data_IF_820194894495
#
_entry.id   IF_820194894495
#
_cell.length_a   1.000
_cell.length_b   1.000
_cell.length_c   1.000
_cell.angle_alpha   90.00
_cell.angle_beta   90.00
_cell.angle_gamma   90.00
#
_symmetry.space_group_name_H-M   'P 1'
#
loop_
_entity.id
_entity.type
_entity.pdbx_description
1 polymer ?
#
# COMPACT_ATOMS: atom_id res chain seq x y z
N UNK A 1 19.67 -30.99 33.66
CA UNK A 1 19.35 -32.46 34.16
C UNK A 1 20.21 -33.32 32.74
N UNK A 2 21.18 -34.24 33.28
CA UNK A 2 21.26 -35.02 32.05
C UNK A 2 20.52 -36.48 32.04
N UNK A 3 20.36 -37.01 31.00
CA UNK A 3 19.98 -38.16 30.75
C UNK A 3 20.18 -38.94 29.12
N UNK A 4 21.47 -39.51 29.49
CA UNK A 4 21.72 -40.04 28.07
C UNK A 4 20.76 -41.45 28.09
N UNK A 5 20.47 -41.36 26.84
CA UNK A 5 20.07 -42.98 26.31
C UNK A 5 20.12 -42.84 25.02
N UNK A 6 21.18 -44.09 25.13
CA UNK A 6 21.66 -44.69 23.82
C UNK A 6 20.73 -45.70 23.11
N UNK A 7 20.15 -45.07 22.10
CA UNK A 7 19.08 -45.92 21.27
C UNK A 7 20.62 -46.27 20.20
N UNK A 8 20.32 -47.94 20.22
CA UNK A 8 21.49 -48.63 19.19
C UNK A 8 20.12 -48.71 18.10
N UNK A 9 21.21 -48.21 16.88
CA UNK A 9 20.11 -48.76 15.89
C UNK A 9 20.51 -49.53 14.98
N UNK A 10 20.08 -50.34 14.39
CA UNK A 10 20.81 -51.74 13.48
C UNK A 10 21.10 -51.63 12.08
N UNK A 11 22.24 -51.83 11.93
CA UNK A 11 23.11 -51.92 10.52
C UNK A 11 22.11 -52.28 9.60
N UNK A 12 21.60 -51.68 8.65
CA UNK A 12 21.11 -52.05 7.18
C UNK A 12 21.35 -51.75 6.38
N UNK A 13 21.07 -51.51 5.05
CA UNK A 13 21.40 -51.21 3.87
C UNK A 13 21.27 -49.62 3.63
N UNK A 14 22.30 -48.99 3.28
CA UNK A 14 22.89 -47.95 2.60
C UNK A 14 21.30 -47.30 2.42
N UNK A 15 20.72 -46.16 3.37
CA UNK A 15 19.73 -45.04 2.91
C UNK A 15 19.87 -44.09 2.35
N UNK A 16 20.08 -43.63 1.00
CA UNK A 16 20.48 -42.35 0.90
C UNK A 16 19.64 -41.59 1.25
N UNK A 17 20.13 -40.78 2.13
CA UNK A 17 20.06 -39.12 2.86
C UNK A 17 20.15 -38.37 1.95
N UNK A 18 18.97 -37.64 1.46
CA UNK A 18 19.29 -35.88 0.59
C UNK A 18 18.88 -35.10 2.07
N UNK A 19 20.27 -34.25 2.03
CA UNK A 19 20.09 -33.01 2.77
C UNK A 19 20.36 -31.84 2.22
N UNK A 20 18.85 -31.38 1.76
CA UNK A 20 18.60 -29.46 0.91
C UNK A 20 18.39 -28.96 2.01
N UNK A 21 19.69 -27.72 1.59
CA UNK A 21 19.23 -26.68 2.05
C UNK A 21 18.51 -25.78 1.18
N UNK A 22 18.14 -24.48 1.50
CA UNK A 22 17.78 -23.18 0.87
C UNK A 22 19.28 -22.56 0.12
N UNK A 23 19.26 -21.77 -0.15
CA UNK A 23 20.23 -20.76 -0.80
C UNK A 23 20.03 -20.08 -1.19
N UNK A 24 19.97 -18.61 -0.40
CA UNK A 24 19.06 -17.19 -0.60
C UNK A 24 20.17 -16.28 -1.26
N UNK A 25 21.03 -16.23 -2.69
CA UNK A 25 21.97 -15.07 -2.88
C UNK A 25 20.88 -13.80 -3.71
N UNK A 26 21.19 -13.32 -2.40
CA UNK A 26 21.07 -11.50 -2.25
C UNK A 26 22.02 -10.93 -3.73
N UNK A 27 20.98 -10.59 -4.60
CA UNK A 27 21.80 -10.02 -5.76
C UNK A 27 22.05 -8.33 -5.25
N UNK A 28 23.01 -8.42 -4.83
CA UNK A 28 23.20 -6.91 -4.97
C UNK A 28 24.55 -6.54 -5.98
N UNK A 29 23.88 -5.82 -6.98
CA UNK A 29 24.55 -5.76 -8.17
C UNK A 29 25.17 -4.67 -7.61
N UNK A 30 26.42 -3.99 -7.25
CA UNK A 30 27.16 -3.17 -6.85
C UNK A 30 28.22 -2.83 -7.49
N UNK A 31 28.70 -2.05 -8.49
CA UNK A 31 30.02 -1.90 -9.22
C UNK A 31 30.85 -1.21 -8.31
N UNK A 32 31.98 -1.80 -8.08
CA UNK A 32 33.72 -1.64 -7.71
C UNK A 32 33.65 -0.69 -8.07
N UNK A 33 33.65 1.02 -8.14
CA UNK A 33 34.01 1.99 -8.32
C UNK A 33 35.35 2.60 -7.74
N UNK A 34 36.38 2.73 -8.60
CA UNK A 34 37.78 3.36 -7.74
C UNK A 34 37.36 4.70 -7.40
N UNK A 35 38.56 4.54 -6.15
CA UNK A 35 38.74 6.19 -5.59
C UNK A 35 39.64 6.47 -6.04
N UNK A 36 39.33 8.11 -6.45
CA UNK A 36 39.95 8.72 -7.20
C UNK A 36 39.46 10.46 -6.72
N UNK A 37 40.65 10.79 -5.65
CA UNK A 37 40.56 12.28 -5.22
C UNK A 37 40.32 13.16 -5.93
N UNK A 38 39.62 14.28 -5.94
CA UNK A 38 40.03 15.87 -6.05
C UNK A 38 39.28 16.74 -5.61
N UNK A 39 40.31 17.37 -4.92
CA UNK A 39 39.73 18.65 -4.01
C UNK A 39 39.63 19.69 -4.76
N UNK A 40 38.05 20.10 -3.87
CA UNK A 40 38.07 21.52 -4.61
C UNK A 40 37.36 22.65 -3.64
N UNK A 41 37.84 23.19 -3.12
CA UNK A 41 37.31 24.43 -2.31
C UNK A 41 36.61 25.50 -2.70
N UNK A 42 35.97 26.10 -1.77
CA UNK A 42 34.87 27.25 -2.37
C UNK A 42 35.33 28.63 -2.10
N UNK A 43 34.88 29.18 -3.65
CA UNK A 43 35.05 30.73 -3.51
C UNK A 43 33.52 31.19 -2.88
N UNK A 44 33.75 32.01 -2.07
CA UNK A 44 32.83 33.29 -1.04
C UNK A 44 32.01 34.32 -2.39
N UNK A 45 31.23 34.90 -1.96
CA UNK A 45 30.63 35.52 -2.35
C UNK A 45 30.55 37.53 -3.01
N UNK A 46 30.51 38.30 -3.91
CA UNK A 46 31.31 39.10 -4.07
C UNK A 46 29.60 40.41 -3.87
N UNK A 47 29.85 40.76 -2.91
CA UNK A 47 28.50 41.94 -2.44
C UNK A 47 28.90 43.27 -4.10
N UNK A 48 27.84 43.09 -4.50
CA UNK A 48 27.90 45.21 -4.67
C UNK A 48 26.53 46.00 -4.63
N UNK A 49 26.81 47.14 -4.43
CA UNK A 49 25.36 47.91 -3.71
C UNK A 49 25.16 48.87 -4.74
N UNK A 50 23.79 50.02 -4.40
CA UNK A 50 23.67 50.76 -4.87
C UNK A 50 22.75 51.03 -5.91
N UNK A 51 21.40 51.84 -6.11
CA UNK A 51 20.96 52.30 -6.85
C UNK A 51 19.02 52.98 -5.82
N UNK A 52 19.44 53.64 -5.45
CA UNK A 52 18.66 54.96 -4.39
C UNK A 52 17.79 55.55 -5.75
N UNK A 53 16.60 55.61 -5.93
CA UNK A 53 15.77 56.66 -6.78
C UNK A 53 14.38 57.05 -6.24
N UNK A 54 14.13 58.41 -5.39
CA UNK A 54 12.82 58.33 -5.14
C UNK A 54 11.49 59.27 -6.12
N UNK A 55 10.10 58.83 -6.12
CA UNK A 55 9.27 59.81 -6.77
C UNK A 55 8.33 59.40 -6.03
N UNK A 56 7.55 60.56 -5.46
CA UNK A 56 6.36 60.90 -4.87
C UNK A 56 5.70 61.17 -5.64
N UNK A 57 4.48 60.96 -5.68
CA UNK A 57 3.20 61.44 -6.32
C UNK A 57 1.69 60.85 -5.85
N UNK A 58 1.09 61.59 -5.18
CA UNK A 58 0.10 62.17 -5.42
C UNK A 58 -1.48 61.81 -5.66
N UNK A 59 -2.55 61.18 -5.22
CA UNK A 59 -3.73 60.38 -5.14
C UNK A 59 -4.69 61.35 -6.11
N UNK A 60 -5.66 60.77 -6.82
CA UNK A 60 -6.83 60.75 -6.17
C UNK A 60 -7.48 59.40 -5.93
N UNK A 61 -8.59 59.13 -4.92
CA UNK A 61 -9.39 57.91 -4.69
C UNK A 61 -10.74 57.93 -5.18
N UNK A 62 -11.13 56.61 -5.64
CA UNK A 62 -12.56 56.50 -5.92
C UNK A 62 -13.29 55.98 -4.29
N UNK A 63 -14.55 56.62 -4.37
CA UNK A 63 -15.07 56.68 -2.64
C UNK A 63 -15.44 54.83 -2.85
N UNK A 64 -15.24 54.27 -1.61
CA UNK A 64 -16.22 53.20 -1.39
C UNK A 64 -17.51 53.35 -0.58
N UNK A 65 -18.60 53.03 -1.50
CA UNK A 65 -19.72 53.03 -1.06
C UNK A 65 -20.13 51.14 -0.69
N UNK A 66 -19.88 50.87 0.83
CA UNK A 66 -19.73 49.81 1.44
C UNK A 66 -20.81 50.03 2.48
N UNK A 67 -22.06 49.54 2.23
CA UNK A 67 -23.32 49.37 3.21
C UNK A 67 -22.33 48.67 4.50
N UNK A 68 -22.41 49.90 5.75
CA UNK A 68 -21.94 49.58 6.64
C UNK A 68 -23.14 48.83 7.61
N UNK A 69 -23.33 47.32 7.87
CA UNK A 69 -24.26 46.66 9.40
C UNK A 69 -23.11 47.39 10.47
N UNK A 70 -24.67 47.63 11.39
CA UNK A 70 -24.18 48.59 12.47
C UNK A 70 -23.55 47.65 13.88
N UNK A 71 -22.47 48.27 14.24
CA UNK A 71 -21.37 48.23 15.45
C UNK A 71 -22.51 48.21 16.61
N UNK A 72 -22.76 47.28 17.32
CA UNK A 72 -23.65 46.92 18.30
C UNK A 72 -23.96 48.43 19.35
N UNK A 73 -25.55 48.94 19.24
CA UNK A 73 -26.02 49.95 20.11
C UNK A 73 -26.10 48.91 21.48
N UNK A 74 -25.94 49.43 22.45
CA UNK A 74 -26.27 48.79 23.75
C UNK A 74 -27.95 49.18 24.34
N UNK A 75 -28.82 48.78 23.79
CA UNK A 75 -29.71 48.11 25.16
C UNK A 75 -30.56 47.28 25.40
N UNK A 76 -31.16 46.85 26.92
CA UNK A 76 -31.20 45.39 27.72
C UNK A 76 -32.36 44.59 26.90
N UNK A 77 -32.27 43.64 27.56
CA UNK A 77 -33.96 42.58 27.62
C UNK A 77 -33.96 42.51 26.35
N UNK A 78 -33.31 41.05 25.66
CA UNK A 78 -34.04 39.84 25.38
C UNK A 78 -33.09 38.67 25.23
N UNK A 79 -32.51 37.95 25.82
CA UNK A 79 -30.88 37.70 25.93
C UNK A 79 -31.13 36.05 25.51
N UNK A 80 -32.19 35.05 25.77
CA UNK A 80 -32.23 33.83 25.49
C UNK A 80 -32.53 33.46 24.40
N UNK A 81 -33.29 33.03 23.29
CA UNK A 81 -33.41 32.57 21.71
C UNK A 81 -32.74 32.87 20.78
N UNK A 82 -32.19 34.87 20.86
CA UNK A 82 -31.09 35.01 19.59
C UNK A 82 -30.04 34.39 19.63
N UNK A 83 -29.52 34.02 21.00
CA UNK A 83 -28.48 33.24 21.34
C UNK A 83 -28.13 31.88 20.85
N UNK A 84 -29.00 30.67 20.84
CA UNK A 84 -29.17 30.37 20.63
C UNK A 84 -29.58 29.56 19.35
N UNK A 85 -30.29 30.71 18.74
CA UNK A 85 -30.37 30.78 17.24
C UNK A 85 -29.02 31.16 16.47
N UNK A 86 -28.38 32.07 16.99
CA UNK A 86 -27.22 32.08 16.24
C UNK A 86 -25.59 30.97 16.72
N UNK A 87 -25.95 30.11 17.35
CA UNK A 87 -25.44 29.94 17.87
C UNK A 87 -25.78 28.25 16.99
N UNK A 88 -26.84 28.17 17.25
CA UNK A 88 -27.35 26.77 15.85
C UNK A 88 -27.51 27.19 14.63
N UNK A 89 -27.73 28.12 13.81
CA UNK A 89 -26.95 28.33 12.69
C UNK A 89 -25.52 28.17 12.58
N UNK A 90 -24.52 28.92 13.02
CA UNK A 90 -23.04 29.00 13.53
C UNK A 90 -22.77 27.05 13.37
N UNK A 91 -23.19 25.98 13.79
CA UNK A 91 -23.41 24.74 14.13
C UNK A 91 -23.34 24.02 13.05
N UNK A 92 -25.11 24.31 12.45
CA UNK A 92 -25.34 23.58 11.01
C UNK A 92 -24.55 23.86 9.48
N UNK A 93 -23.82 25.64 9.80
CA UNK A 93 -22.96 25.63 8.90
C UNK A 93 -21.90 25.16 9.16
N UNK A 94 -20.86 24.78 9.75
CA UNK A 94 -19.94 24.36 10.40
C UNK A 94 -20.21 22.74 9.84
N UNK A 95 -20.90 22.22 10.25
CA UNK A 95 -21.18 20.70 9.87
C UNK A 95 -21.54 20.73 8.41
N UNK A 96 -21.89 21.75 7.85
CA UNK A 96 -22.71 21.60 6.51
C UNK A 96 -21.31 21.25 5.65
N UNK A 97 -20.05 22.60 6.07
CA UNK A 97 -19.04 22.46 5.16
C UNK A 97 -18.05 20.96 5.81
N UNK A 98 -17.85 20.71 7.06
CA UNK A 98 -17.20 19.33 6.93
C UNK A 98 -18.17 18.60 6.04
N UNK A 99 -19.19 17.97 6.14
CA UNK A 99 -19.76 16.91 5.63
C UNK A 99 -19.51 17.51 4.19
N UNK A 100 -19.33 18.68 3.28
CA UNK A 100 -19.12 18.64 1.97
C UNK A 100 -17.40 18.71 1.74
N UNK A 101 -16.58 18.89 2.53
CA UNK A 101 -15.28 18.15 2.87
C UNK A 101 -15.11 16.67 2.58
N UNK A 102 -15.89 16.12 3.16
CA UNK A 102 -15.70 14.93 3.47
C UNK A 102 -16.55 14.21 1.92
N UNK A 103 -17.53 14.52 1.68
CA UNK A 103 -17.69 14.23 0.78
C UNK A 103 -17.11 14.58 -0.79
N UNK A 104 -16.36 15.85 -0.49
CA UNK A 104 -15.50 16.00 -2.04
C UNK A 104 -13.83 15.11 -1.70
N UNK A 105 -13.50 14.84 -0.61
CA UNK A 105 -12.97 13.67 -0.25
C UNK A 105 -12.63 12.39 -0.78
N UNK A 106 -14.24 12.24 -0.45
CA UNK A 106 -14.91 10.60 -0.82
C UNK A 106 -14.63 10.45 -2.64
N UNK A 107 -15.38 11.72 -3.00
CA UNK A 107 -15.26 11.52 -4.88
C UNK A 107 -13.90 11.77 -5.50
N UNK A 108 -13.16 12.11 -4.64
CA UNK A 108 -11.33 12.06 -5.55
C UNK A 108 -10.76 10.97 -4.60
N UNK A 109 -10.83 10.60 -3.43
CA UNK A 109 -10.40 9.41 -3.23
C UNK A 109 -11.30 8.38 -4.14
N UNK A 110 -12.10 7.99 -4.06
CA UNK A 110 -12.60 7.18 -4.96
C UNK A 110 -12.47 6.80 -6.39
N UNK A 111 -12.15 8.44 -7.30
CA UNK A 111 -11.84 8.02 -8.48
C UNK A 111 -10.32 8.07 -8.73
N UNK A 112 -9.60 8.53 -7.35
CA UNK A 112 -8.26 8.38 -7.86
C UNK A 112 -7.75 6.94 -7.40
N UNK A 113 -8.23 5.96 -6.26
CA UNK A 113 -8.02 4.85 -5.79
C UNK A 113 -8.76 4.31 -7.16
N UNK A 114 -9.73 3.92 -7.78
CA UNK A 114 -10.22 2.91 -8.70
C UNK A 114 -9.26 2.91 -9.93
N UNK A 115 -9.01 4.80 -10.48
CA UNK A 115 -7.81 4.47 -11.46
C UNK A 115 -6.66 4.00 -10.94
N UNK A 116 -5.79 4.33 -10.30
CA UNK A 116 -4.46 4.23 -9.88
C UNK A 116 -4.25 3.41 -8.77
N UNK A 117 -4.66 2.73 -8.09
CA UNK A 117 -4.67 1.59 -7.05
C UNK A 117 -5.02 0.45 -7.02
N UNK A 118 -6.44 0.70 -7.55
CA UNK A 118 -7.45 -0.52 -7.47
C UNK A 118 -6.40 -1.92 -8.18
N UNK A 119 -5.92 -1.97 -9.03
CA UNK A 119 -5.33 -2.99 -10.24
C UNK A 119 -4.15 -3.82 -9.16
N UNK A 120 -3.52 -2.18 -8.90
CA UNK A 120 -2.09 -3.36 -7.87
C UNK A 120 -2.60 -4.01 -6.80
N UNK A 121 -3.50 -3.26 -5.71
CA UNK A 121 -3.99 -3.85 -4.48
C UNK A 121 -4.72 -5.17 -4.71
N UNK A 122 -5.44 -5.41 -5.97
CA UNK A 122 -5.88 -6.59 -6.29
C UNK A 122 -4.78 -7.60 -6.96
N UNK A 123 -3.75 -6.92 -7.55
CA UNK A 123 -2.66 -7.95 -7.93
C UNK A 123 -1.80 -8.62 -6.59
N UNK A 124 -1.55 -7.47 -5.50
CA UNK A 124 -0.76 -7.79 -4.33
C UNK A 124 -1.44 -8.80 -3.60
N UNK A 125 -3.28 -8.94 -3.22
CA UNK A 125 -3.83 -9.54 -2.55
C UNK A 125 -4.22 -11.01 -3.20
N UNK A 126 -3.68 -11.17 -4.55
CA UNK A 126 -3.78 -12.27 -5.69
C UNK A 126 -5.53 -12.30 -5.50
N UNK A 127 -6.24 -11.38 -5.71
CA UNK A 127 -7.54 -11.77 -6.15
C UNK A 127 -8.12 -11.96 -7.43
N UNK A 128 -8.69 -13.57 -6.97
CA UNK A 128 -9.21 -14.10 -8.44
C UNK A 128 -11.09 -14.21 -8.26
N UNK A 129 -11.56 -12.45 -8.86
CA UNK A 129 -12.50 -12.32 -9.50
C UNK A 129 -12.75 -13.49 -10.50
N UNK A 130 -13.53 -14.88 -10.44
CA UNK A 130 -13.43 -15.76 -11.57
C UNK A 130 -14.87 -15.03 -12.42
N UNK A 131 -15.67 -14.21 -11.36
CA UNK A 131 -17.48 -13.98 -12.40
C UNK A 131 -17.79 -12.74 -12.10
N UNK A 132 -18.09 -12.43 -13.07
CA UNK A 132 -19.08 -10.41 -13.19
C UNK A 132 -19.72 -10.12 -12.23
N UNK A 133 -20.33 -10.87 -11.14
CA UNK A 133 -20.46 -10.53 -9.89
C UNK A 133 -19.33 -10.16 -8.94
N UNK A 134 -18.43 -11.16 -8.84
CA UNK A 134 -17.46 -10.69 -8.22
C UNK A 134 -16.45 -9.46 -8.71
N UNK A 135 -16.70 -9.12 -10.03
CA UNK A 135 -16.12 -7.93 -10.46
C UNK A 135 -16.26 -6.80 -9.52
N UNK A 136 -17.91 -6.96 -9.50
CA UNK A 136 -18.50 -5.98 -9.35
C UNK A 136 -19.00 -5.46 -7.66
N UNK A 137 -18.55 -6.94 -6.88
CA UNK A 137 -18.46 -6.45 -5.54
C UNK A 137 -17.21 -6.31 -4.96
N UNK A 138 -15.87 -6.52 -5.56
CA UNK A 138 -14.48 -5.98 -5.44
C UNK A 138 -14.37 -4.40 -5.87
N UNK A 139 -14.86 -3.33 -7.40
CA UNK A 139 -15.16 -2.14 -7.29
C UNK A 139 -15.72 -1.83 -6.28
N UNK A 140 -17.43 -2.53 -5.66
CA UNK A 140 -17.85 -2.24 -4.74
C UNK A 140 -17.56 -1.94 -3.29
N UNK A 141 -16.21 -3.12 -3.09
CA UNK A 141 -15.55 -2.94 -1.55
C UNK A 141 -14.71 -1.96 -2.10
N UNK A 142 -13.55 -1.81 -3.15
CA UNK A 142 -12.88 -1.16 -3.37
C UNK A 142 -13.07 0.72 -3.43
N UNK A 143 -14.73 0.93 -3.60
CA UNK A 143 -14.73 2.41 -4.12
C UNK A 143 -15.26 2.80 -2.79
N UNK A 144 -16.08 1.84 -1.83
CA UNK A 144 -16.01 2.39 -0.19
C UNK A 144 -15.00 2.46 0.75
N UNK A 145 -14.04 1.62 0.21
CA UNK A 145 -12.45 2.28 0.69
C UNK A 145 -11.71 3.02 0.13
N UNK A 146 -11.45 3.27 -0.77
CA UNK A 146 -10.95 4.43 -1.53
C UNK A 146 -11.60 5.72 -1.05
N UNK A 147 -12.91 5.76 -1.25
CA UNK A 147 -14.05 7.25 -0.50
C UNK A 147 -13.52 7.21 0.75
N UNK A 148 -13.67 6.01 1.58
CA UNK A 148 -13.12 6.63 3.15
C UNK A 148 -11.88 6.78 3.22
N UNK A 149 -10.83 6.41 3.10
CA UNK A 149 -9.67 7.27 3.12
C UNK A 149 -9.39 8.34 2.59
N UNK A 150 -10.41 9.14 1.21
CA UNK A 150 -10.48 9.90 0.79
C UNK A 150 -10.96 11.33 1.89
N UNK A 151 -11.93 10.32 2.30
CA UNK A 151 -12.68 11.71 3.08
C UNK A 151 -12.07 12.01 4.43
N UNK A 152 -11.26 10.62 4.99
CA UNK A 152 -10.32 11.18 6.37
C UNK A 152 -9.01 11.98 5.86
N UNK A 153 -8.23 11.81 4.57
CA UNK A 153 -7.53 12.41 4.59
C UNK A 153 -7.89 14.34 3.57
N UNK A 154 -9.11 13.91 3.15
CA UNK A 154 -9.71 16.03 2.78
C UNK A 154 -9.99 16.17 4.02
N UNK A 155 -9.91 15.62 5.44
CA UNK A 155 -9.93 16.39 6.86
C UNK A 155 -8.43 17.32 7.11
N UNK A 156 -7.68 16.42 6.85
CA UNK A 156 -6.40 17.03 7.25
C UNK A 156 -6.16 18.42 5.84
N UNK A 157 -6.55 18.07 4.59
CA UNK A 157 -6.95 18.75 3.25
C UNK A 157 -7.31 19.92 4.14
N UNK A 158 -8.39 19.91 4.77
CA UNK A 158 -9.29 21.36 4.85
C UNK A 158 -8.91 22.00 6.33
N UNK A 159 -7.85 21.50 6.89
CA UNK A 159 -6.93 22.33 8.47
C UNK A 159 -5.99 23.24 7.50
N UNK A 160 -5.50 22.59 5.93
CA UNK A 160 -4.46 23.57 5.36
C UNK A 160 -5.44 24.47 4.29
N UNK A 161 -6.45 24.21 4.07
CA UNK A 161 -7.11 25.53 3.42
C UNK A 161 -8.19 26.71 4.47
N UNK A 162 -8.34 26.05 5.17
CA UNK A 162 -8.77 27.21 6.35
C UNK A 162 -7.77 27.51 6.72
N UNK A 163 -6.78 27.38 7.64
CA UNK A 163 -5.26 28.05 8.33
C UNK A 163 -5.07 29.04 6.93
N UNK A 164 -4.92 28.60 5.45
CA UNK A 164 -4.49 29.83 4.67
C UNK A 164 -5.84 30.80 4.44
N UNK A 165 -6.74 30.16 4.65
CA UNK A 165 -7.62 31.42 4.60
C UNK A 165 -8.05 32.43 5.76
N UNK A 166 -7.47 32.03 6.97
CA UNK A 166 -7.82 32.58 7.57
C UNK A 166 -6.19 33.62 7.95
N UNK A 167 -5.11 33.06 7.77
CA UNK A 167 -3.59 33.69 7.49
C UNK A 167 -3.71 35.10 6.13
N UNK A 168 -4.83 34.59 5.13
CA UNK A 168 -4.74 35.70 3.91
C UNK A 168 -5.84 36.60 4.06
N UNK A 169 -7.38 36.35 5.28
CA UNK A 169 -7.93 37.41 5.53
C UNK A 169 -8.86 37.43 4.38
N UNK A 170 -9.12 36.54 3.29
CA UNK A 170 -9.52 36.75 1.96
C UNK A 170 -10.84 35.66 1.62
N UNK A 171 -11.98 35.88 1.59
CA UNK A 171 -13.38 35.24 1.56
C UNK A 171 -12.99 34.52 -0.01
N UNK A 172 -13.48 33.40 -0.03
CA UNK A 172 -13.50 32.68 -1.35
C UNK A 172 -14.83 33.11 -2.11
N UNK A 173 -14.04 33.10 -3.54
CA UNK A 173 -15.48 33.55 -4.59
C UNK A 173 -16.13 32.74 -4.96
N UNK A 174 -16.20 31.73 -4.67
CA UNK A 174 -16.85 30.48 -5.08
C UNK A 174 -16.55 29.40 -3.79
N UNK A 175 -17.03 28.61 -2.76
CA UNK A 175 -16.47 27.94 -1.80
C UNK A 175 -17.07 26.39 -2.28
N UNK A 176 -18.22 26.39 -3.24
CA UNK A 176 -17.86 24.67 -3.69
C UNK A 176 -16.60 24.36 -4.47
N UNK A 177 -16.88 25.12 -5.80
CA UNK A 177 -15.54 25.19 -6.70
C UNK A 177 -14.06 25.05 -6.21
N UNK A 178 -14.00 26.02 -4.94
CA UNK A 178 -12.68 26.37 -4.81
C UNK A 178 -12.50 25.08 -3.68
N UNK A 179 -13.04 24.42 -2.92
CA UNK A 179 -13.15 23.31 -1.80
C UNK A 179 -13.06 22.30 -2.30
N UNK A 180 -13.48 21.99 -3.44
CA UNK A 180 -14.00 21.02 -4.36
C UNK A 180 -12.50 20.67 -5.50
N UNK A 181 -11.97 21.34 -5.36
CA UNK A 181 -10.35 21.33 -6.50
C UNK A 181 -9.58 21.51 -5.76
N UNK A 182 -9.28 21.97 -4.81
CA UNK A 182 -8.24 22.30 -3.81
C UNK A 182 -8.03 20.59 -2.52
N UNK A 183 -9.19 19.99 -2.58
CA UNK A 183 -8.87 18.77 -1.81
C UNK A 183 -8.48 18.09 -2.56
N UNK A 184 -9.02 17.61 -3.91
CA UNK A 184 -8.28 16.78 -4.87
C UNK A 184 -7.19 17.40 -5.40
N UNK A 185 -6.28 18.44 -5.50
CA UNK A 185 -4.85 19.05 -5.65
C UNK A 185 -4.05 18.25 -4.28
N UNK A 186 -4.98 18.39 -2.89
CA UNK A 186 -4.67 18.03 -1.38
C UNK A 186 -4.20 16.79 -1.29
N UNK A 187 -5.31 16.26 -1.82
CA UNK A 187 -5.14 14.44 -1.29
C UNK A 187 -4.23 13.43 -1.82
N UNK A 188 -3.27 14.31 -3.02
CA UNK A 188 -2.28 13.28 -3.20
C UNK A 188 -0.98 13.02 -2.32
N UNK A 189 -0.45 14.64 -1.94
CA UNK A 189 0.72 14.75 -0.57
C UNK A 189 -0.03 14.61 0.59
N UNK A 190 -1.29 14.56 0.53
CA UNK A 190 -1.66 14.71 1.84
C UNK A 190 -1.84 12.77 2.50
N UNK A 191 -2.30 11.93 1.42
CA UNK A 191 -2.68 10.68 1.38
C UNK A 191 -0.80 9.95 1.67
N UNK A 192 0.52 10.91 0.64
CA UNK A 192 1.97 10.09 0.84
C UNK A 192 2.49 10.83 2.20
N UNK A 193 2.06 11.82 2.85
CA UNK A 193 2.50 12.12 4.37
C UNK A 193 2.01 11.04 5.27
N UNK A 194 0.72 10.73 4.86
CA UNK A 194 0.04 9.74 5.90
C UNK A 194 0.94 8.87 5.83
N UNK A 195 0.88 7.81 4.73
CA UNK A 195 1.83 6.98 4.25
C UNK A 195 3.25 6.52 5.01
N UNK A 196 3.72 7.65 4.88
CA UNK A 196 5.26 7.77 5.15
C UNK A 196 4.93 8.34 6.75
N UNK A 197 3.89 8.67 7.39
CA UNK A 197 3.84 8.65 9.03
C UNK A 197 3.51 7.76 9.94
N UNK A 198 3.11 6.50 8.67
CA UNK A 198 2.80 5.03 9.15
C UNK A 198 3.57 4.38 9.00
N UNK A 199 4.83 4.80 8.39
CA UNK A 199 5.86 4.01 8.21
C UNK A 199 6.84 4.22 9.52
N UNK A 200 7.10 5.53 9.38
CA UNK A 200 7.53 6.01 10.41
C UNK A 200 7.18 5.94 11.30
N UNK A 201 5.78 5.90 11.84
CA UNK A 201 5.38 5.41 13.60
C UNK A 201 6.12 4.10 13.83
N UNK A 202 6.00 3.02 12.99
CA UNK A 202 6.05 1.37 13.02
C UNK A 202 7.49 1.26 12.87
N UNK A 203 8.18 1.91 12.27
CA UNK A 203 9.55 1.37 11.49
C UNK A 203 10.91 2.37 12.02
N UNK A 204 10.25 4.00 12.72
CA UNK A 204 10.84 4.56 13.13
C UNK A 204 11.62 5.35 11.89
N UNK A 205 11.37 5.08 10.70
CA UNK A 205 12.14 5.64 9.29
C UNK A 205 10.98 5.10 8.63
N UNK A 206 11.15 5.91 7.25
CA UNK A 206 10.44 5.77 5.66
C UNK A 206 11.10 4.48 4.94
N UNK A 207 10.77 3.37 5.12
CA UNK A 207 11.44 2.25 4.65
C UNK A 207 11.59 2.03 3.30
N UNK A 208 10.02 2.98 2.31
CA UNK A 208 9.70 2.42 0.99
C UNK A 208 10.37 3.84 0.20
N UNK A 209 11.21 4.60 1.03
CA UNK A 209 11.69 5.84 0.34
C UNK A 209 12.76 5.78 -0.35
N UNK A 210 13.41 4.82 -0.24
CA UNK A 210 14.40 4.44 -1.11
C UNK A 210 13.67 3.77 -2.63
N UNK A 211 13.22 2.67 -2.58
CA UNK A 211 12.31 1.96 -3.63
C UNK A 211 11.65 3.42 -4.43
N UNK A 212 11.24 3.99 -3.42
CA UNK A 212 10.23 5.11 -4.81
C UNK A 212 11.11 6.24 -5.15
N UNK A 213 12.72 6.80 -4.73
CA UNK A 213 13.37 7.62 -4.93
C UNK A 213 13.83 8.03 -6.07
N UNK A 214 13.62 6.25 -6.68
CA UNK A 214 13.93 6.82 -8.48
C UNK A 214 12.55 7.45 -9.43
N UNK A 215 11.62 7.31 -9.10
CA UNK A 215 10.29 7.82 -9.45
C UNK A 215 10.21 9.23 -9.08
N UNK A 216 10.55 9.38 -7.99
CA UNK A 216 10.04 10.96 -7.77
C UNK A 216 9.90 12.18 -8.31
N UNK A 217 11.08 12.50 -9.24
CA UNK A 217 11.15 13.51 -10.58
C UNK A 217 9.70 13.24 -10.90
N UNK A 218 9.48 12.16 -11.70
CA UNK A 218 8.18 11.80 -12.96
C UNK A 218 7.01 12.06 -11.76
N UNK A 219 7.08 11.79 -11.01
CA UNK A 219 5.61 11.95 -9.76
C UNK A 219 5.40 13.14 -9.73
N UNK A 220 6.53 13.65 -9.13
CA UNK A 220 6.57 15.32 -8.88
C UNK A 220 6.06 15.92 -10.24
N UNK A 221 6.64 15.28 -10.88
CA UNK A 221 6.14 16.17 -12.67
C UNK A 221 4.37 15.74 -13.05
N UNK A 222 4.53 14.86 -13.13
CA UNK A 222 2.85 14.48 -12.70
C UNK A 222 2.04 14.90 -12.26
N UNK A 223 2.60 15.08 -10.93
CA UNK A 223 1.43 15.96 -9.56
C UNK A 223 1.03 17.56 -10.30
N UNK A 224 2.43 17.84 -10.59
CA UNK A 224 2.54 19.81 -11.28
C UNK A 224 1.47 19.54 -12.55
N UNK A 225 1.52 18.92 -12.91
CA UNK A 225 0.81 19.11 -14.29
C UNK A 225 -0.48 18.96 -14.27
N UNK A 226 -0.81 18.03 -13.00
CA UNK A 226 -2.60 18.02 -12.39
C UNK A 226 -2.97 18.63 -11.32
N UNK A 227 -1.91 19.74 -11.18
CA UNK A 227 -2.29 21.29 -10.13
C UNK A 227 -2.46 22.27 -11.20
N UNK A 228 -1.37 22.10 -12.35
CA UNK A 228 -2.00 23.13 -13.98
C UNK A 228 -3.49 22.61 -14.10
N UNK A 229 -3.91 21.45 -14.62
CA UNK A 229 -4.93 21.28 -15.19
C UNK A 229 -6.28 21.73 -14.24
N UNK A 230 -5.77 21.04 -12.45
CA UNK A 230 -7.25 21.96 -12.31
C UNK A 230 -7.25 23.06 -12.00
N UNK A 231 -5.91 23.84 -11.72
CA UNK A 231 -6.27 25.66 -12.10
C UNK A 231 -6.25 26.01 -13.27
N UNK A 232 -6.34 26.16 -14.10
CA UNK A 232 -6.62 25.47 -15.94
C UNK A 232 -8.72 25.78 -15.71
N UNK A 233 -9.09 24.50 -15.06
CA UNK A 233 -10.46 24.57 -14.76
C UNK A 233 -11.26 25.37 -14.33
N UNK A 234 -10.88 25.43 -13.15
CA UNK A 234 -11.07 26.50 -12.17
C UNK A 234 -10.98 28.08 -12.27
N UNK A 235 -10.04 28.27 -13.35
CA UNK A 235 -10.22 29.88 -14.06
C UNK A 235 -11.80 29.40 -15.10
N UNK A 236 -11.38 28.28 -16.03
CA UNK A 236 -12.23 28.51 -16.77
C UNK A 236 -13.98 28.15 -15.98
N UNK A 237 -13.90 27.57 -15.32
CA UNK A 237 -15.51 28.07 -14.97
C UNK A 237 -15.79 29.64 -14.24
N UNK A 238 -14.56 29.91 -13.42
CA UNK A 238 -14.85 31.20 -12.96
C UNK A 238 -15.27 32.45 -14.28
N UNK A 239 -14.54 31.74 -15.46
CA UNK A 239 -14.88 32.84 -16.81
C UNK A 239 -15.85 32.28 -17.59
N UNK A 240 -16.74 31.37 -17.44
CA UNK A 240 -18.59 31.76 -17.77
C UNK A 240 -19.08 32.40 -17.29
N UNK A 241 -19.93 33.22 -18.04
CA UNK A 241 -21.16 34.02 -17.64
C UNK A 241 -22.04 33.58 -16.91
N UNK A 242 -22.66 32.42 -17.08
CA UNK A 242 -23.49 30.98 -16.10
C UNK A 242 -22.44 30.07 -15.66
N UNK A 243 -21.97 30.21 -14.45
CA UNK A 243 -21.53 29.02 -13.93
C UNK A 243 -21.88 27.66 -13.43
N UNK A 244 -21.50 26.83 -13.80
CA UNK A 244 -21.37 25.32 -14.21
C UNK A 244 -21.99 25.05 -12.42
N UNK A 245 -23.18 24.29 -12.05
CA UNK A 245 -23.49 24.18 -10.96
C UNK A 245 -22.63 22.56 -10.29
N UNK A 246 -21.31 22.52 -9.11
CA UNK A 246 -20.57 22.00 -8.34
C UNK A 246 -21.19 20.63 -8.62
N UNK A 247 -22.49 20.38 -9.10
CA UNK A 247 -22.38 18.86 -9.18
C UNK A 247 -22.17 18.51 -10.40
N UNK A 248 -21.92 19.26 -11.54
CA UNK A 248 -21.11 18.61 -13.14
C UNK A 248 -19.73 18.63 -12.56
N UNK A 249 -19.16 18.47 -11.27
CA UNK A 249 -17.70 18.16 -10.88
C UNK A 249 -17.87 17.02 -10.42
N UNK A 250 -18.70 16.67 -9.53
CA UNK A 250 -19.22 15.43 -8.50
C UNK A 250 -19.41 14.41 -10.16
N UNK A 251 -20.34 14.90 -10.64
CA UNK A 251 -20.90 13.64 -11.71
C UNK A 251 -19.60 13.47 -12.39
N UNK A 252 -18.63 14.37 -12.62
CA UNK A 252 -17.02 13.59 -13.23
C UNK A 252 -16.52 13.44 -12.84
N UNK A 253 -16.38 13.24 -11.56
CA UNK A 253 -15.34 12.32 -10.46
C UNK A 253 -16.12 11.33 -10.30
N UNK A 254 -17.47 11.33 -10.17
CA UNK A 254 -18.05 9.69 -10.37
C UNK A 254 -18.15 8.94 -11.35
N UNK A 255 -17.97 9.66 -12.40
CA UNK A 255 -18.12 8.73 -13.60
C UNK A 255 -16.49 8.47 -14.22
N UNK A 256 -15.56 9.12 -13.48
CA UNK A 256 -14.40 8.57 -13.56
C UNK A 256 -13.81 7.31 -12.43
N UNK A 257 -14.77 7.70 -11.51
CA UNK A 257 -14.55 6.16 -10.98
C UNK A 257 -15.21 4.98 -11.15
N UNK A 258 -16.72 5.62 -11.74
CA UNK A 258 -17.06 4.29 -12.47
C UNK A 258 -16.40 3.67 -14.08
N UNK A 259 -15.60 4.58 -14.38
CA UNK A 259 -14.96 4.18 -15.79
C UNK A 259 -13.29 3.43 -15.11
N UNK A 260 -12.97 3.91 -13.98
CA UNK A 260 -11.69 3.32 -13.43
C UNK A 260 -12.38 1.82 -13.10
N UNK A 261 -13.41 1.43 -12.38
CA UNK A 261 -14.46 0.25 -11.99
C UNK A 261 -14.36 -0.60 -13.20
N UNK A 262 -14.94 -0.47 -14.16
CA UNK A 262 -15.47 -1.00 -15.26
C UNK A 262 -14.07 -1.29 -16.60
N UNK A 263 -13.41 -0.69 -16.14
CA UNK A 263 -11.79 -1.00 -16.91
C UNK A 263 -10.86 -2.24 -16.01
N UNK A 264 -11.75 -2.62 -15.28
CA UNK A 264 -10.44 -3.17 -13.85
C UNK A 264 -10.29 -4.50 -14.30
N UNK A 265 -11.37 -5.23 -15.08
CA UNK A 265 -11.08 -6.51 -15.71
C UNK A 265 -10.12 -6.40 -16.48
N UNK A 266 -9.82 -5.55 -17.04
CA UNK A 266 -8.64 -5.04 -18.33
C UNK A 266 -7.18 -4.80 -17.65
N UNK A 267 -7.22 -4.30 -16.71
CA UNK A 267 -5.95 -3.80 -15.96
C UNK A 267 -5.70 -5.07 -15.06
N UNK A 268 -6.02 -6.10 -14.63
CA UNK A 268 -5.66 -6.90 -13.71
C UNK A 268 -5.44 -8.28 -14.83
N UNK A 269 -4.62 -8.97 -15.21
CA UNK A 269 -3.71 -10.00 -15.64
C UNK A 269 -4.33 -10.61 -14.53
N UNK A 270 -5.38 -11.89 -14.63
CA UNK A 270 -5.19 -13.17 -14.22
C UNK A 270 -4.37 -14.28 -14.28
N UNK A 271 -3.02 -14.58 -13.90
CA UNK A 271 -2.65 -16.09 -14.66
C UNK A 271 -3.40 -16.94 -14.87
N UNK A 272 -3.36 -17.21 -16.36
CA UNK A 272 -4.10 -18.44 -16.49
C UNK A 272 -3.27 -19.99 -15.65
N UNK A 273 -4.69 -20.51 -14.69
CA UNK A 273 -4.23 -21.29 -13.92
C UNK A 273 -3.64 -22.86 -14.89
N UNK A 274 -2.32 -23.07 -14.51
CA UNK A 274 -1.52 -23.97 -15.36
C UNK A 274 -2.49 -25.28 -14.75
N UNK A 275 -3.13 -25.70 -16.64
CA UNK A 275 -3.39 -26.92 -16.75
C UNK A 275 -2.92 -28.08 -16.56
N UNK A 276 -2.78 -28.85 -15.75
CA UNK A 276 -2.32 -30.26 -15.22
C UNK A 276 -0.80 -29.29 -14.64
N UNK A 277 -0.42 -31.37 -13.97
CA UNK A 277 0.87 -31.07 -13.13
C UNK A 277 2.13 -30.82 -14.33
N UNK A 278 2.46 -29.26 -14.18
CA UNK A 278 4.10 -29.27 -14.23
C UNK A 278 5.26 -30.37 -13.79
N UNK A 279 4.50 -31.12 -12.54
CA UNK A 279 5.52 -32.29 -11.91
C UNK A 279 5.28 -33.33 -13.26
N UNK A 280 6.96 -33.46 -13.25
CA UNK A 280 7.59 -35.01 -13.72
C UNK A 280 6.94 -36.07 -13.26
N UNK A 281 6.07 -36.42 -13.74
CA UNK A 281 5.42 -38.27 -13.17
C UNK A 281 6.07 -38.96 -12.41
N UNK A 282 6.53 -38.84 -11.31
CA UNK A 282 7.24 -39.67 -10.47
C UNK A 282 6.95 -40.88 -10.73
N UNK A 283 8.11 -41.40 -11.66
CA UNK A 283 8.14 -42.80 -12.15
C UNK A 283 8.66 -43.67 -10.62
N UNK A 284 8.10 -44.59 -10.68
CA UNK A 284 8.03 -45.04 -9.06
C UNK A 284 9.12 -45.98 -9.39
N UNK A 285 10.28 -46.59 -8.73
CA UNK A 285 11.63 -46.93 -9.01
C UNK A 285 10.72 -48.73 -9.24
N UNK A 286 10.46 -49.44 -10.91
CA UNK A 286 10.11 -50.48 -10.62
C UNK A 286 11.44 -51.94 -10.10
N UNK A 287 11.26 -52.17 -9.48
CA UNK A 287 11.73 -53.29 -8.76
C UNK A 287 11.72 -53.47 -7.41
N UNK A 288 11.47 -52.74 -6.32
CA UNK A 288 11.78 -52.29 -5.27
C UNK A 288 10.17 -53.60 -4.48
N UNK A 289 11.30 -55.18 -4.52
CA UNK A 289 10.35 -55.76 -4.06
C UNK A 289 10.97 -56.34 -2.80
N UNK A 290 11.03 -55.60 -2.08
CA UNK A 290 11.05 -55.85 -0.59
C UNK A 290 10.67 -54.57 0.59
N UNK A 291 10.23 -54.48 1.22
CA UNK A 291 9.31 -53.23 2.44
C UNK A 291 10.80 -52.28 2.60
N UNK A 292 10.66 -51.43 1.43
CA UNK A 292 11.84 -50.13 1.26
C UNK A 292 11.68 -49.58 2.86
N UNK A 293 12.67 -49.17 3.97
CA UNK A 293 12.26 -48.47 4.75
C UNK A 293 11.96 -47.40 4.93
N UNK A 294 10.96 -46.60 5.76
CA UNK A 294 10.25 -45.48 5.99
C UNK A 294 11.11 -43.82 5.44
N UNK A 295 10.52 -43.66 4.49
CA UNK A 295 11.06 -42.15 4.10
C UNK A 295 11.26 -41.19 5.07
N UNK A 296 12.02 -40.56 5.87
CA UNK A 296 11.54 -39.53 6.52
C UNK A 296 12.08 -38.03 5.90
N UNK A 297 11.09 -37.23 5.93
CA UNK A 297 11.17 -36.14 5.41
C UNK A 297 11.35 -35.17 6.16
N UNK A 298 12.68 -34.22 6.51
CA UNK A 298 12.86 -33.25 7.47
C UNK A 298 13.08 -31.81 6.79
N UNK A 299 12.44 -30.73 6.89
CA UNK A 299 12.45 -29.54 6.76
C UNK A 299 12.68 -28.49 7.60
N UNK A 300 13.99 -27.98 7.86
CA UNK A 300 14.56 -26.70 8.67
C UNK A 300 14.14 -25.49 8.45
N UNK A 301 13.25 -24.53 8.64
CA UNK A 301 12.64 -23.41 8.97
C UNK A 301 14.31 -22.75 8.84
N UNK A 302 14.75 -22.11 8.24
CA UNK A 302 15.53 -21.43 7.93
C UNK A 302 17.19 -21.66 7.82
N UNK A 303 16.75 -22.95 7.52
CA UNK A 303 18.24 -23.59 7.58
C UNK A 303 18.89 -23.58 6.31
N UNK A 304 19.75 -22.77 6.22
CA UNK A 304 20.21 -22.62 5.30
C UNK A 304 22.24 -22.90 5.21
N UNK A 305 22.99 -23.32 4.41
CA UNK A 305 23.89 -23.92 4.89
C UNK A 305 25.13 -22.29 4.77
N UNK A 306 24.75 -20.79 4.67
CA UNK A 306 25.45 -19.97 5.22
C UNK A 306 25.38 -20.20 6.89
N UNK A 307 24.55 -20.64 7.81
CA UNK A 307 24.04 -20.74 9.10
C UNK A 307 25.13 -22.33 9.05
N UNK A 308 24.50 -23.62 8.27
CA UNK A 308 25.15 -25.12 8.87
C UNK A 308 26.29 -25.02 8.53
N UNK A 309 27.12 -24.26 7.38
CA UNK A 309 28.36 -24.95 7.24
C UNK A 309 29.75 -24.29 8.86
N UNK A 310 29.47 -22.55 9.12
CA UNK A 310 30.02 -22.39 10.52
C UNK A 310 29.79 -23.69 11.49
N UNK A 311 28.62 -24.00 11.62
CA UNK A 311 28.30 -25.16 13.07
C UNK A 311 28.64 -26.82 13.01
N UNK A 312 28.80 -26.84 11.35
CA UNK A 312 29.79 -28.35 10.83
C UNK A 312 31.18 -28.14 11.08
N UNK A 313 31.65 -27.09 10.69
CA UNK A 313 33.16 -26.68 11.21
C UNK A 313 33.45 -26.78 12.24
N UNK A 314 32.90 -26.18 13.01
CA UNK A 314 33.17 -26.35 14.78
C UNK A 314 32.37 -28.07 15.04
N UNK A 315 31.90 -28.43 14.58
CA UNK A 315 31.41 -29.70 15.09
C UNK A 315 30.52 -29.93 15.91
N UNK A 316 29.86 -28.81 15.94
CA UNK A 316 28.26 -28.51 16.64
C UNK A 316 26.80 -29.88 16.28
N UNK A 317 26.90 -29.97 14.94
CA UNK A 317 26.43 -30.74 14.08
C UNK A 317 26.50 -32.11 14.26
N UNK A 318 26.48 -33.00 15.17
CA UNK A 318 27.62 -34.24 14.59
C UNK A 318 26.10 -35.31 13.31
N UNK A 319 25.11 -34.94 13.98
CA UNK A 319 24.44 -35.72 13.22
C UNK A 319 23.94 -35.21 11.48
N UNK A 320 24.28 -34.36 11.65
CA UNK A 320 24.72 -33.06 10.41
C UNK A 320 25.91 -33.55 9.55
N UNK A 321 26.79 -33.60 9.92
CA UNK A 321 27.88 -34.33 9.60
C UNK A 321 28.35 -35.38 8.91
N UNK A 322 27.51 -36.95 10.15
CA UNK A 322 27.36 -37.54 9.20
C UNK A 322 26.41 -37.95 8.17
N UNK A 323 25.13 -37.23 7.88
CA UNK A 323 24.38 -37.27 7.20
C UNK A 323 25.42 -36.63 5.56
N UNK A 324 25.92 -35.58 5.93
CA UNK A 324 26.33 -34.69 4.52
C UNK A 324 27.94 -35.41 4.17
N UNK A 325 28.66 -36.34 5.46
CA UNK A 325 29.62 -37.19 4.87
C UNK A 325 29.22 -38.29 4.22
N UNK A 326 27.91 -39.00 4.61
CA UNK A 326 27.77 -40.47 4.36
C UNK A 326 26.48 -40.17 2.88
N UNK A 327 25.57 -39.06 2.64
CA UNK A 327 24.82 -39.38 1.85
C UNK A 327 25.22 -37.68 0.83
N UNK A 328 24.05 -37.33 0.40
CA UNK A 328 23.89 -36.39 -0.93
C UNK A 328 23.53 -35.14 -0.76
N UNK A 329 24.17 -34.09 -0.75
CA UNK A 329 24.09 -32.68 -0.64
C UNK A 329 23.81 -31.63 -1.41
N UNK A 330 22.91 -30.68 -1.84
CA UNK A 330 22.69 -29.99 -2.85
C UNK A 330 22.20 -28.69 -2.47
N UNK A 331 22.34 -27.56 -3.02
CA UNK A 331 21.71 -26.34 -3.29
C UNK A 331 20.42 -26.85 -3.14
N UNK A 332 19.03 -26.13 -2.87
CA UNK A 332 17.77 -26.07 -3.05
C UNK A 332 17.42 -24.72 -3.67
N UNK A 333 16.35 -23.95 -4.67
CA UNK A 333 16.39 -22.72 -4.76
C UNK A 333 14.97 -22.96 -4.75
N UNK A 334 14.56 -22.50 -4.11
CA UNK A 334 13.17 -21.92 -4.30
C UNK A 334 12.53 -20.81 -6.17
N UNK A 335 12.07 -20.90 -7.01
CA UNK A 335 12.29 -20.21 -8.22
C UNK A 335 11.15 -19.21 -7.72
N UNK A 336 10.52 -18.97 -6.57
CA UNK A 336 9.35 -17.43 -6.98
C UNK A 336 10.04 -16.90 -5.54
N UNK A 337 10.77 -15.69 -5.60
CA UNK A 337 10.54 -15.10 -4.40
C UNK A 337 9.82 -13.98 -4.48
N UNK A 338 9.11 -13.71 -3.36
CA UNK A 338 10.04 -13.66 -2.17
C UNK A 338 9.40 -15.18 -0.91
N UNK A 339 10.79 -15.49 -0.50
CA UNK A 339 10.57 -16.58 0.62
C UNK A 339 10.23 -16.64 1.38
N UNK A 340 8.52 -16.10 2.03
CA UNK A 340 7.83 -16.77 2.54
C UNK A 340 7.98 -18.52 3.29
N UNK A 341 7.61 -18.21 4.39
CA UNK A 341 7.76 -19.34 5.05
C UNK A 341 6.66 -20.67 4.33
N UNK A 342 5.31 -19.77 5.00
CA UNK A 342 4.22 -20.57 4.21
C UNK A 342 4.18 -21.53 3.24
N UNK A 343 3.87 -20.65 1.90
CA UNK A 343 4.20 -20.77 0.53
C UNK A 343 5.44 -21.27 0.29
N UNK A 344 6.32 -21.35 0.83
CA UNK A 344 7.42 -22.54 0.66
C UNK A 344 6.88 -24.13 1.11
N UNK A 345 6.42 -24.31 2.68
CA UNK A 345 5.82 -25.27 2.98
C UNK A 345 4.86 -26.21 2.09
N UNK A 346 3.65 -24.87 1.72
CA UNK A 346 2.74 -25.26 0.61
C UNK A 346 3.58 -26.18 -0.25
N UNK A 347 4.31 -25.61 -1.15
CA UNK A 347 4.96 -26.18 -2.41
C UNK A 347 5.77 -27.24 -1.80
N UNK A 348 6.66 -27.20 -0.58
CA UNK A 348 7.18 -28.50 -0.14
C UNK A 348 6.45 -29.81 0.30
N UNK A 349 4.65 -29.48 0.42
CA UNK A 349 4.15 -30.06 0.65
C UNK A 349 3.16 -31.16 -0.46
N UNK A 350 2.86 -30.01 -1.26
CA UNK A 350 2.55 -30.41 -2.49
C UNK A 350 3.04 -30.40 -3.90
N UNK A 351 4.59 -30.80 -3.48
CA UNK A 351 4.98 -30.38 -4.75
C UNK A 351 4.88 -29.51 -6.23
N UNK A 352 4.39 -29.06 -5.89
CA UNK A 352 3.57 -27.50 -6.96
C UNK A 352 4.29 -26.36 -6.30
N UNK A 353 4.16 -25.31 -7.53
CA UNK A 353 4.90 -24.10 -7.37
C UNK A 353 3.56 -23.49 -6.77
N UNK A 354 3.74 -22.45 -5.96
CA UNK A 354 2.75 -20.93 -5.64
C UNK A 354 1.03 -20.75 -6.31
N UNK A 355 1.57 -20.58 -7.83
CA UNK A 355 0.90 -20.56 -8.46
C UNK A 355 0.05 -21.98 -8.86
N UNK A 356 0.57 -22.81 -8.75
CA UNK A 356 -0.06 -24.22 -8.68
C UNK A 356 -1.47 -24.54 -7.34
N UNK A 357 -0.37 -23.81 -6.60
CA UNK A 357 -0.92 -24.73 -5.08
C UNK A 357 -1.87 -23.41 -4.44
N UNK A 358 -1.65 -22.40 -4.91
CA UNK A 358 -2.84 -21.23 -4.33
C UNK A 358 -2.15 -20.61 -3.29
N UNK A 359 -1.28 -20.76 -2.71
CA UNK A 359 -0.87 -20.07 -1.51
C UNK A 359 0.60 -19.07 -1.73
N UNK A 360 0.45 -17.94 -1.99
CA UNK A 360 0.80 -16.96 -2.24
C UNK A 360 2.19 -16.22 -1.15
N UNK A 361 0.77 -16.14 0.19
CA UNK A 361 1.52 -15.35 1.50
C UNK A 361 1.42 -16.15 2.20
N UNK A 362 2.27 -15.75 3.87
CA UNK A 362 2.18 -16.05 5.24
C UNK A 362 1.12 -15.70 5.59
N UNK A 363 -0.12 -14.85 5.19
CA UNK A 363 -1.07 -14.49 6.25
C UNK A 363 -2.37 -14.43 4.94
N UNK A 364 -3.64 -14.94 5.19
CA UNK A 364 -4.68 -14.51 4.08
C UNK A 364 -5.86 -13.46 5.32
N UNK A 365 -6.86 -12.58 4.15
CA UNK A 365 -7.54 -11.87 4.67
C UNK A 365 -8.76 -12.13 4.46
N UNK A 366 -9.48 -12.90 5.10
CA UNK A 366 -10.96 -13.37 5.20
C UNK A 366 -12.16 -12.13 5.42
N UNK A 367 -12.50 -11.83 4.28
CA UNK A 367 -13.71 -10.25 4.08
C UNK A 367 -14.92 -11.82 4.22
N UNK A 368 -16.28 -11.15 4.68
CA UNK A 368 -17.30 -11.93 4.64
C UNK A 368 -17.69 -11.19 3.07
N UNK A 369 -18.13 -12.42 2.52
CA UNK A 369 -18.78 -12.21 1.12
C UNK A 369 -17.44 -11.96 -0.07
N UNK A 370 -15.99 -12.21 0.79
CA UNK A 370 -15.44 -11.99 -1.05
C UNK A 370 -14.43 -13.44 -0.61
N UNK A 371 -13.88 -14.12 -1.46
CA UNK A 371 -13.08 -14.88 -1.41
C UNK A 371 -11.70 -14.79 -0.73
N UNK A 372 -10.77 -15.66 0.07
CA UNK A 372 -9.51 -15.32 0.65
C UNK A 372 -8.74 -14.85 0.06
N UNK A 373 -8.47 -13.59 0.03
CA UNK A 373 -7.24 -12.85 -0.25
C UNK A 373 -5.70 -13.05 0.36
N UNK A 374 -4.49 -12.92 -0.06
CA UNK A 374 -3.46 -12.94 0.45
C UNK A 374 -3.51 -11.37 1.01
N UNK A 375 -2.74 -11.82 2.73
CA UNK A 375 -2.34 -9.96 3.31
C UNK A 375 -1.17 -10.31 3.06
N UNK A 376 -0.79 -8.97 2.18
CA UNK A 376 0.67 -8.66 2.16
C UNK A 376 1.45 -7.78 2.82
N UNK A 377 2.66 -9.05 3.35
CA UNK A 377 3.60 -8.71 4.21
C UNK A 377 4.65 -7.71 3.97
N UNK A 378 4.52 -7.37 2.84
CA UNK A 378 5.64 -6.31 2.28
C UNK A 378 4.59 -4.81 2.75
N UNK A 379 5.45 -4.13 3.23
CA UNK A 379 5.03 -2.67 3.40
C UNK A 379 5.78 -2.08 2.02
N UNK A 380 4.53 -1.28 1.45
CA UNK A 380 4.23 0.27 0.44
C UNK A 380 3.82 1.03 0.69
N UNK A 381 4.95 2.04 0.72
CA UNK A 381 4.68 3.64 0.63
C UNK A 381 2.81 4.16 0.16
N UNK A 382 2.94 3.32 -1.13
CA UNK A 382 1.24 3.56 -2.41
C UNK A 382 0.21 2.82 -1.52
N UNK A 383 0.53 2.02 -0.76
CA UNK A 383 -0.53 1.04 -0.15
C UNK A 383 -0.86 0.89 1.25
N UNK A 384 0.09 1.63 2.40
CA UNK A 384 -0.01 1.35 3.76
C UNK A 384 -1.52 2.63 4.86
N UNK A 385 -1.79 3.17 4.00
CA UNK A 385 -2.88 3.47 3.95
C UNK A 385 -4.25 2.40 4.19
N UNK A 386 -4.11 1.78 3.54
CA UNK A 386 -5.33 0.68 2.92
C UNK A 386 -4.49 -0.33 3.93
N UNK A 387 -3.90 -0.84 4.21
CA UNK A 387 -3.21 -1.93 5.15
C UNK A 387 -3.53 -1.21 6.76
N UNK A 388 -3.02 -0.19 6.66
CA UNK A 388 -3.67 0.36 8.18
C UNK A 388 -5.26 -0.01 8.22
N UNK A 389 -5.94 0.68 7.56
CA UNK A 389 -7.38 0.33 7.56
C UNK A 389 -7.85 -1.14 7.10
N UNK A 390 -7.43 -2.51 7.06
CA UNK A 390 -7.46 -3.79 6.78
C UNK A 390 -7.18 -3.79 8.37
N UNK A 391 -5.68 -3.73 9.17
CA UNK A 391 -5.25 -3.80 10.37
C UNK A 391 -6.46 -3.74 11.03
N UNK A 392 -7.11 -2.67 10.99
CA UNK A 392 -8.36 -1.69 12.09
C UNK A 392 -9.57 -2.76 11.78
N UNK A 393 -9.46 -2.75 10.79
CA UNK A 393 -11.15 -3.42 10.41
C UNK A 393 -10.53 -5.06 11.55
N UNK A 394 -9.91 -5.34 10.80
CA UNK A 394 -9.16 -6.80 11.61
C UNK A 394 -9.25 -6.91 13.14
N UNK A 395 -8.79 -5.55 14.26
CA UNK A 395 -8.75 -5.12 15.04
C UNK A 395 -10.43 -5.03 15.86
N UNK A 396 -11.19 -4.71 14.81
CA UNK A 396 -12.77 -4.56 15.43
C UNK A 396 -13.51 -6.03 14.90
N UNK A 397 -12.71 -6.81 14.16
CA UNK A 397 -13.80 -8.13 14.01
C UNK A 397 -14.69 -8.22 12.91
N UNK A 398 -13.88 -6.96 11.75
CA UNK A 398 -15.08 -7.17 10.36
C UNK A 398 -14.21 -7.85 9.38
N UNK A 399 -12.65 -7.98 9.34
CA UNK A 399 -12.39 -9.05 8.88
C UNK A 399 -11.55 -9.90 9.32
N UNK A 400 -10.60 -10.92 9.33
CA UNK A 400 -10.40 -12.06 9.91
C UNK A 400 -8.73 -12.33 8.96
N UNK A 401 -7.24 -11.76 9.57
CA UNK A 401 -6.38 -12.04 9.60
C UNK A 401 -5.67 -13.10 10.07
N UNK A 402 -5.36 -14.34 8.92
CA UNK A 402 -5.17 -15.75 9.49
C UNK A 402 -4.15 -16.44 8.63
N UNK A 403 -3.39 -17.40 9.37
CA UNK A 403 -2.44 -18.58 8.64
C UNK A 403 -3.90 -18.94 7.47
N UNK A 404 -2.89 -19.36 5.86
CA UNK A 404 -3.50 -20.50 5.01
C UNK A 404 -4.36 -21.34 5.58
N UNK A 405 -5.74 -21.44 5.44
CA UNK A 405 -5.83 -22.52 5.68
C UNK A 405 -5.87 -24.42 4.62
N UNK A 406 -5.52 -25.55 5.43
CA UNK A 406 -5.75 -26.81 4.15
C UNK A 406 -6.41 -26.22 3.04
N UNK A 407 -7.82 -25.30 3.12
CA UNK A 407 -8.89 -25.25 1.91
C UNK A 407 -8.23 -24.46 1.08
N UNK A 408 -7.35 -23.55 1.53
CA UNK A 408 -6.69 -22.57 0.68
C UNK A 408 -5.61 -23.73 -0.43
N UNK A 409 -5.53 -24.55 -0.45
CA UNK A 409 -4.48 -25.41 -1.15
C UNK A 409 -5.50 -25.71 -2.49
N UNK A 410 -4.74 -25.20 -3.07
CA UNK A 410 -5.43 -25.86 -4.80
C UNK A 410 -5.27 -27.31 -4.85
N UNK A 411 -3.92 -28.00 -4.86
CA UNK A 411 -3.06 -29.56 -5.13
C UNK A 411 -3.33 -29.77 -3.54
N UNK A 412 -3.61 -31.33 -3.24
CA UNK A 412 -3.59 -31.59 -2.47
C UNK A 412 -1.97 -31.75 -2.02
N UNK A 413 -1.32 -32.60 -0.36
CA UNK A 413 -0.45 -32.71 -0.19
C UNK A 413 0.23 -34.02 -1.04
N UNK A 414 1.36 -34.56 -1.72
CA UNK A 414 1.68 -35.72 -2.44
C UNK A 414 1.51 -36.84 -0.99
N UNK A 415 1.34 -37.06 -0.41
CA UNK A 415 0.90 -38.38 0.57
C UNK A 415 -0.74 -38.63 1.10
N UNK A 416 -1.62 -37.58 -0.04
CA UNK A 416 -2.76 -37.76 -0.37
C UNK A 416 -3.09 -38.47 -1.39
N UNK A 417 -2.42 -38.76 -2.35
CA UNK A 417 -2.28 -39.75 -3.73
C UNK A 417 -1.65 -41.07 -3.10
#
# INVERSE_FOLDING_TARGET
FSMSRKVRVPSGPTSTVLVAAPSCAASTNAPRESRSAARIDPMRPAANTRGAGSLREVLPSPRLSIERYPLVSSASTRRGGRGAAVARRSITGALGFILGVLGWGALWGAAMGLCLFAPRLLQDHHADPSTALGWLTFAAVLLGVFGAIGALCSLLAALIVVGWQVGRRRLFRDVGWTVGLTIGALLPPVYLAAAAAVEAGTFKHVVSAKHYARYAPAAIGAYLVFCVVLRLAYRWVLGRRARPPTTSLAVGLAATALAGAAVLPLRVSIPARPEGPSATTLIARRGATGSAPPLLFVGLDGGNWETLEPMLARGALPAFGRLVSEGIRSDMHAVWPPYWSVPAWAAILTAHSPEENGVFGDMMVEVPGLPDLVAPTDVDLLLDPFFLLEFTLSDWGVVHIRHPPRRALHSPPVWDE
#
